data_IF_890531075979
#
_entry.id   IF_890531075979
#
_cell.length_a   1.000
_cell.length_b   1.000
_cell.length_c   1.000
_cell.angle_alpha   90.00
_cell.angle_beta   90.00
_cell.angle_gamma   90.00
#
_symmetry.space_group_name_H-M   'P 1'
#
loop_
_entity.id
_entity.type
_entity.pdbx_description
1 polymer ?
#
# COMPACT_ATOMS: atom_id res chain seq x y z
N UNK A 1 1.94 58.26 47.11
CA UNK A 1 3.37 57.50 47.15
C UNK A 1 3.11 56.42 48.03
N UNK A 2 3.01 55.99 49.38
CA UNK A 2 2.96 55.38 50.33
C UNK A 2 2.00 54.13 49.97
N UNK A 3 1.28 54.56 49.22
CA UNK A 3 0.17 53.19 48.14
C UNK A 3 1.03 52.80 46.88
N UNK A 4 1.40 53.56 46.69
CA UNK A 4 2.44 52.51 45.38
C UNK A 4 3.69 52.04 45.75
N UNK A 5 3.91 52.34 46.73
CA UNK A 5 5.31 51.56 47.57
C UNK A 5 4.52 49.88 48.15
N UNK A 6 3.69 50.27 48.96
CA UNK A 6 2.67 48.72 49.14
C UNK A 6 2.44 48.09 48.16
N UNK A 7 1.73 48.48 47.45
CA UNK A 7 1.51 47.81 45.60
C UNK A 7 2.72 47.36 45.17
N UNK A 8 3.78 47.96 44.91
CA UNK A 8 4.94 47.97 44.22
C UNK A 8 5.52 46.34 44.98
N UNK A 9 5.85 46.27 46.50
CA UNK A 9 5.69 45.46 47.45
C UNK A 9 5.49 44.26 47.10
N UNK A 10 3.73 43.99 47.29
CA UNK A 10 3.20 43.11 47.26
C UNK A 10 2.99 42.37 46.16
N UNK A 11 3.72 43.01 44.74
CA UNK A 11 3.53 42.47 43.74
C UNK A 11 4.95 41.81 43.76
N UNK A 12 6.04 42.43 43.15
CA UNK A 12 7.11 41.67 43.82
C UNK A 12 7.18 40.59 44.46
N UNK A 13 6.08 40.53 45.80
CA UNK A 13 6.23 39.79 46.69
C UNK A 13 5.64 38.04 46.33
N UNK A 14 4.26 38.20 45.39
CA UNK A 14 3.41 37.72 44.48
C UNK A 14 4.54 36.80 43.42
N UNK A 15 5.58 38.06 42.76
CA UNK A 15 6.21 37.33 41.69
C UNK A 15 7.46 36.42 41.93
N UNK A 16 8.02 36.76 43.71
CA UNK A 16 8.96 35.80 44.05
C UNK A 16 8.41 34.50 44.70
N UNK A 17 6.99 34.11 45.03
CA UNK A 17 6.22 33.56 45.33
C UNK A 17 5.70 32.57 44.10
N UNK A 18 5.53 33.24 42.81
CA UNK A 18 5.70 32.62 41.92
C UNK A 18 6.64 31.86 40.87
N UNK A 19 7.86 32.24 41.21
CA UNK A 19 8.81 32.02 41.01
C UNK A 19 9.61 30.74 41.98
N UNK A 20 9.06 30.47 42.90
CA UNK A 20 9.16 29.57 44.05
C UNK A 20 8.35 28.04 43.35
N UNK A 21 7.52 28.00 42.65
CA UNK A 21 6.84 27.21 42.09
C UNK A 21 7.34 26.43 40.89
N UNK A 22 8.37 27.23 40.23
CA UNK A 22 9.40 26.90 38.79
C UNK A 22 10.21 25.80 39.53
N UNK A 23 10.96 26.37 40.70
CA UNK A 23 12.07 25.61 41.30
C UNK A 23 11.53 24.21 41.99
N UNK A 24 10.85 23.72 41.78
CA UNK A 24 10.36 22.24 42.34
C UNK A 24 10.87 21.47 41.52
N UNK A 25 11.90 21.23 40.92
CA UNK A 25 12.44 20.08 40.35
C UNK A 25 11.70 19.10 41.20
N UNK A 26 10.55 18.27 40.67
CA UNK A 26 9.78 16.90 41.56
C UNK A 26 11.20 15.45 40.91
N UNK A 27 11.85 15.89 42.13
CA UNK A 27 12.89 14.87 42.39
C UNK A 27 11.87 13.10 42.40
N UNK A 28 11.55 12.70 41.80
CA UNK A 28 10.98 11.49 41.75
C UNK A 28 11.71 10.60 42.97
N UNK A 29 10.48 10.10 43.81
CA UNK A 29 11.22 8.93 44.63
C UNK A 29 11.42 7.85 44.15
N UNK A 30 12.07 7.01 45.30
CA UNK A 30 12.82 5.86 44.63
C UNK A 30 11.86 4.92 44.21
N UNK A 31 10.41 4.64 44.92
CA UNK A 31 9.40 4.07 44.51
C UNK A 31 8.91 4.26 43.11
N UNK A 32 8.60 5.72 42.81
CA UNK A 32 8.22 6.35 41.61
C UNK A 32 9.10 5.63 40.57
N UNK A 33 10.22 5.90 40.84
CA UNK A 33 11.75 5.48 39.78
C UNK A 33 11.06 4.27 39.18
N UNK A 34 11.42 3.28 40.59
CA UNK A 34 11.30 1.86 40.48
C UNK A 34 9.83 1.39 39.73
N UNK A 35 9.08 2.35 39.97
CA UNK A 35 7.79 2.19 39.06
C UNK A 35 7.91 2.11 37.78
N UNK A 36 8.45 3.27 37.33
CA UNK A 36 8.61 4.06 36.25
C UNK A 36 9.74 3.12 35.33
N UNK A 37 10.28 2.61 36.27
CA UNK A 37 11.67 2.03 35.23
C UNK A 37 11.27 0.33 34.52
N UNK A 38 10.14 -0.20 36.02
CA UNK A 38 9.55 -1.19 35.60
C UNK A 38 8.62 -1.30 33.94
N UNK A 39 8.04 -0.40 34.06
CA UNK A 39 7.13 0.13 33.26
C UNK A 39 7.94 0.29 31.55
N UNK A 40 8.98 0.70 31.55
CA UNK A 40 9.74 1.44 30.60
C UNK A 40 10.54 -0.41 29.88
N UNK A 41 10.99 -1.07 31.49
CA UNK A 41 11.21 -2.38 30.61
C UNK A 41 10.11 -3.17 30.38
N UNK A 42 8.94 -3.11 30.64
CA UNK A 42 7.32 -3.81 29.85
C UNK A 42 7.47 -3.32 28.48
N UNK A 43 7.76 -1.95 28.39
CA UNK A 43 7.56 -1.34 26.96
C UNK A 43 8.54 -2.17 26.10
N UNK A 44 9.94 -1.69 26.60
CA UNK A 44 10.75 -2.25 25.38
C UNK A 44 10.67 -3.39 25.47
N UNK A 45 10.53 -4.70 26.44
CA UNK A 45 10.12 -6.35 26.19
C UNK A 45 9.03 -6.50 25.26
N UNK A 46 8.15 -5.76 25.11
CA UNK A 46 6.69 -5.51 23.97
C UNK A 46 7.27 -4.85 23.22
N UNK A 47 8.16 -3.89 22.77
CA UNK A 47 8.75 -3.19 21.19
C UNK A 47 9.57 -4.71 20.74
N UNK A 48 10.18 -5.16 21.92
CA UNK A 48 11.34 -6.16 20.87
C UNK A 48 10.83 -7.37 20.23
N UNK A 49 9.65 -7.64 21.47
CA UNK A 49 8.58 -8.89 20.28
C UNK A 49 7.66 -8.69 19.20
N UNK A 50 7.71 -7.21 19.35
CA UNK A 50 6.94 -6.67 18.03
C UNK A 50 8.24 -6.63 16.87
N UNK A 51 9.22 -6.31 17.18
CA UNK A 51 9.96 -6.16 15.99
C UNK A 51 10.39 -7.49 15.59
N UNK A 52 10.44 -8.36 16.30
CA UNK A 52 10.42 -9.70 16.21
C UNK A 52 9.29 -10.14 15.54
N UNK A 53 8.56 -10.57 15.79
CA UNK A 53 7.09 -10.68 14.51
C UNK A 53 7.51 -10.16 13.50
N UNK A 54 7.41 -8.72 13.27
CA UNK A 54 7.60 -7.99 12.13
C UNK A 54 8.44 -8.59 10.78
N UNK A 55 9.79 -9.08 11.71
CA UNK A 55 11.08 -10.11 11.14
C UNK A 55 10.20 -10.99 10.22
N UNK A 56 9.73 -11.92 11.38
CA UNK A 56 8.77 -12.86 10.60
C UNK A 56 8.09 -12.85 9.90
N UNK A 57 6.81 -11.62 10.12
CA UNK A 57 6.17 -11.17 8.64
C UNK A 57 6.84 -11.14 7.37
N UNK A 58 7.85 -10.32 7.66
CA UNK A 58 8.61 -9.33 6.66
C UNK A 58 9.60 -10.99 5.90
N UNK A 59 9.81 -11.82 6.33
CA UNK A 59 10.74 -12.60 5.43
C UNK A 59 9.40 -13.79 5.09
N UNK A 60 8.42 -14.16 5.76
CA UNK A 60 6.77 -14.47 5.10
C UNK A 60 6.42 -13.96 3.81
N UNK A 61 6.76 -12.64 4.11
CA UNK A 61 6.08 -11.59 2.65
C UNK A 61 7.17 -11.67 1.61
N UNK A 62 8.65 -11.69 1.80
CA UNK A 62 9.81 -12.02 0.50
C UNK A 62 9.71 -13.67 0.33
N UNK A 63 9.16 -14.58 1.17
CA UNK A 63 9.66 -16.01 0.41
C UNK A 63 8.00 -15.98 -0.38
N UNK A 64 6.86 -15.23 0.13
CA UNK A 64 5.83 -15.07 -0.92
C UNK A 64 6.39 -14.72 -2.37
N UNK A 65 6.73 -13.70 -2.09
CA UNK A 65 7.33 -12.53 -3.63
C UNK A 65 8.19 -13.33 -4.32
N UNK A 66 9.09 -14.41 -3.63
CA UNK A 66 10.27 -15.16 -4.45
C UNK A 66 9.22 -16.02 -4.97
N UNK A 67 8.52 -16.87 -4.51
CA UNK A 67 7.77 -17.84 -5.35
C UNK A 67 6.45 -17.27 -6.15
N UNK A 68 6.07 -16.13 -6.01
CA UNK A 68 5.27 -15.57 -7.34
C UNK A 68 5.51 -15.58 -9.09
N UNK A 69 5.23 -16.19 -9.47
CA UNK A 69 5.59 -16.01 -10.98
C UNK A 69 5.19 -14.52 -10.83
N UNK A 70 6.19 -14.11 -12.42
CA UNK A 70 6.25 -13.05 -12.96
C UNK A 70 5.05 -12.50 -13.80
N UNK A 71 4.07 -11.98 -13.91
CA UNK A 71 2.43 -11.80 -14.42
C UNK A 71 2.41 -11.75 -16.01
N UNK A 72 4.02 -10.97 -16.21
CA UNK A 72 3.87 -11.42 -17.76
C UNK A 72 4.80 -12.12 -18.56
N UNK A 73 5.35 -13.48 -17.59
CA UNK A 73 5.83 -14.66 -18.05
C UNK A 73 4.48 -15.41 -18.05
N UNK A 74 3.44 -15.67 -17.25
CA UNK A 74 2.02 -15.91 -17.03
C UNK A 74 1.63 -15.68 -18.35
N UNK A 75 1.75 -14.79 -18.92
CA UNK A 75 0.61 -14.21 -20.21
C UNK A 75 1.14 -14.83 -21.34
N UNK A 76 2.36 -14.64 -21.28
CA UNK A 76 3.65 -15.24 -22.19
C UNK A 76 3.32 -17.28 -22.54
N UNK A 77 2.90 -17.85 -21.45
CA UNK A 77 2.70 -19.14 -21.10
C UNK A 77 1.64 -19.49 -21.57
N UNK A 78 0.70 -18.29 -21.30
CA UNK A 78 -1.14 -18.61 -21.75
C UNK A 78 -0.67 -18.61 -23.61
N UNK A 79 -0.26 -17.99 -24.02
CA UNK A 79 -0.30 -17.63 -25.84
C UNK A 79 0.37 -18.58 -25.98
N UNK A 80 1.26 -18.78 -25.50
CA UNK A 80 2.53 -20.24 -25.97
C UNK A 80 1.53 -21.56 -26.03
N UNK A 81 0.34 -21.88 -25.09
CA UNK A 81 -0.05 -22.61 -25.22
C UNK A 81 -1.33 -22.76 -26.23
N UNK A 82 -1.35 -22.04 -27.12
CA UNK A 82 -2.34 -22.23 -28.33
C UNK A 82 -1.13 -21.72 -29.64
N UNK A 83 -0.05 -21.69 -28.85
CA UNK A 83 0.74 -21.40 -30.25
C UNK A 83 0.92 -20.32 -30.47
N UNK A 84 1.21 -19.37 -29.94
CA UNK A 84 0.77 -18.03 -30.20
C UNK A 84 1.69 -16.86 -29.89
N UNK A 85 2.27 -15.73 -29.89
CA UNK A 85 3.15 -14.91 -29.39
C UNK A 85 2.51 -13.50 -29.43
N UNK A 86 2.45 -13.18 -28.54
CA UNK A 86 2.14 -11.60 -27.93
C UNK A 86 1.77 -10.96 -29.26
N UNK A 87 2.45 -10.76 -30.25
CA UNK A 87 2.29 -10.03 -31.49
C UNK A 87 1.02 -10.65 -32.36
N UNK A 88 1.23 -12.14 -32.23
CA UNK A 88 0.22 -12.63 -33.39
C UNK A 88 -1.23 -12.52 -32.01
N UNK A 89 -1.48 -12.38 -31.09
CA UNK A 89 -2.52 -12.51 -30.19
C UNK A 89 -2.78 -10.95 -30.48
N UNK A 90 -2.08 -9.90 -30.78
CA UNK A 90 -2.48 -8.66 -30.99
C UNK A 90 -3.09 -8.21 -32.35
N UNK A 91 -2.29 -8.88 -33.29
CA UNK A 91 -3.27 -8.70 -34.48
C UNK A 91 -4.40 -9.74 -34.93
N UNK A 92 -4.57 -10.50 -34.01
CA UNK A 92 -5.80 -11.01 -33.70
C UNK A 92 -6.33 -10.42 -33.36
N UNK A 93 -6.66 -9.34 -31.95
CA UNK A 93 -7.39 -8.64 -31.77
C UNK A 93 -8.03 -7.41 -32.29
N UNK A 94 -6.93 -6.86 -33.37
CA UNK A 94 -6.84 -6.09 -34.08
C UNK A 94 -8.07 -6.42 -35.26
N UNK A 95 -8.09 -8.01 -36.02
CA UNK A 95 -8.95 -7.85 -36.91
C UNK A 95 -10.15 -8.50 -36.44
N UNK A 96 -10.52 -8.68 -34.97
CA UNK A 96 -11.55 -9.43 -34.16
C UNK A 96 -12.35 -7.82 -34.40
N UNK A 97 -11.63 -6.66 -33.82
CA UNK A 97 -11.76 -5.20 -33.87
C UNK A 97 -12.59 -4.52 -35.02
N UNK A 98 -11.92 -5.06 -36.14
CA UNK A 98 -11.86 -4.52 -37.41
C UNK A 98 -13.19 -5.61 -38.21
N UNK A 99 -12.86 -6.59 -37.68
CA UNK A 99 -14.62 -7.01 -38.52
C UNK A 99 -16.06 -6.47 -37.13
N UNK A 100 -15.59 -6.26 -36.10
CA UNK A 100 -16.95 -5.60 -35.43
C UNK A 100 -17.06 -4.23 -35.76
N UNK A 101 -16.12 -3.71 -35.39
CA UNK A 101 -16.19 -2.04 -36.62
C UNK A 101 -16.86 -2.13 -38.06
N UNK A 102 -16.46 -3.10 -38.63
CA UNK A 102 -17.47 -3.56 -40.31
C UNK A 102 -18.72 -3.36 -39.65
N UNK A 103 -19.02 -4.69 -38.96
CA UNK A 103 -20.52 -4.96 -38.45
C UNK A 103 -21.49 -4.19 -37.73
N UNK A 104 -20.64 -3.55 -37.31
CA UNK A 104 -21.29 -1.99 -36.40
C UNK A 104 -22.09 -0.93 -37.81
N UNK A 105 -20.80 -0.91 -38.31
CA UNK A 105 -21.07 0.04 -39.23
C UNK A 105 -22.07 -0.29 -40.87
N UNK A 106 -22.55 -1.59 -40.64
CA UNK A 106 -23.07 -2.44 -41.12
C UNK A 106 -22.39 -2.17 -42.92
N UNK A 107 -21.05 -2.49 -43.30
CA UNK A 107 -20.08 -2.67 -44.11
C UNK A 107 -20.34 -3.86 -44.78
N UNK A 108 -20.84 -3.71 -46.18
CA UNK A 108 -20.56 -4.68 -47.49
C UNK A 108 -21.62 -5.83 -46.71
N UNK A 109 -21.89 -7.13 -47.82
CA UNK A 109 -23.01 -7.79 -47.78
C UNK A 109 -22.63 -9.08 -46.47
N UNK A 110 -23.69 -9.54 -45.78
CA UNK A 110 -23.34 -10.47 -44.41
C UNK A 110 -22.96 -11.39 -44.70
N UNK A 111 -22.88 -12.20 -45.51
CA UNK A 111 -22.22 -13.18 -46.11
C UNK A 111 -21.05 -13.32 -45.88
N UNK A 112 -20.27 -11.90 -46.46
CA UNK A 112 -18.97 -11.57 -46.32
C UNK A 112 -18.29 -11.54 -44.61
N UNK A 113 -19.33 -10.90 -43.67
CA UNK A 113 -19.12 -11.08 -42.44
C UNK A 113 -19.04 -12.26 -41.80
N UNK A 114 -19.98 -13.03 -42.21
CA UNK A 114 -19.65 -13.96 -41.39
C UNK A 114 -18.97 -14.98 -42.20
N UNK A 115 -18.03 -15.21 -43.63
CA UNK A 115 -16.71 -15.45 -43.72
C UNK A 115 -15.49 -15.45 -42.92
N UNK A 116 -15.82 -13.90 -42.67
CA UNK A 116 -14.45 -13.25 -41.68
C UNK A 116 -14.30 -13.93 -40.24
N UNK A 117 -15.96 -14.13 -39.77
CA UNK A 117 -15.93 -14.35 -38.78
C UNK A 117 -15.70 -16.09 -38.74
N UNK A 118 -15.90 -16.33 -39.31
CA UNK A 118 -15.47 -18.21 -39.26
C UNK A 118 -14.05 -18.70 -39.58
N UNK A 119 -13.45 -17.31 -40.50
CA UNK A 119 -12.03 -17.33 -40.65
C UNK A 119 -10.81 -17.13 -39.27
N UNK A 120 -11.58 -16.69 -38.46
CA UNK A 120 -11.03 -15.96 -37.24
C UNK A 120 -11.55 -17.31 -36.21
N UNK A 121 -12.82 -17.93 -36.62
CA UNK A 121 -12.95 -19.02 -35.27
C UNK A 121 -12.07 -20.16 -35.54
N UNK A 122 -11.10 -20.14 -36.79
CA UNK A 122 -10.83 -20.92 -37.21
C UNK A 122 -9.05 -21.41 -36.31
N UNK A 123 -9.07 -19.67 -35.43
CA UNK A 123 -7.63 -19.66 -35.71
C UNK A 123 -8.21 -20.18 -34.02
N UNK A 124 -6.47 -20.56 -33.53
CA UNK A 124 -6.15 -21.52 -31.76
C UNK A 124 -6.45 -20.45 -31.28
N UNK A 125 -5.64 -18.80 -31.70
CA UNK A 125 -5.96 -17.60 -30.58
C UNK A 125 -7.30 -17.22 -30.25
N UNK A 126 -8.33 -17.54 -31.04
CA UNK A 126 -10.11 -17.28 -30.32
C UNK A 126 -10.07 -18.42 -29.36
N UNK A 127 -9.45 -19.35 -28.85
CA UNK A 127 -9.99 -20.18 -27.53
C UNK A 127 -9.54 -19.80 -26.42
N UNK A 128 -8.81 -18.23 -26.47
CA UNK A 128 -7.95 -17.63 -25.40
C UNK A 128 -9.41 -17.18 -24.86
N UNK A 129 -9.24 -16.48 -23.24
CA UNK A 129 -10.36 -16.15 -22.51
C UNK A 129 -10.78 -14.79 -23.20
N UNK A 130 -9.53 -14.28 -23.75
CA UNK A 130 -9.99 -12.72 -23.95
C UNK A 130 -10.77 -12.28 -24.77
N UNK A 131 -11.05 -13.66 -26.25
CA UNK A 131 -12.16 -13.32 -27.05
C UNK A 131 -13.51 -14.26 -26.78
#
# INVERSE_FOLDING_TARGET
>A
MKLAKYLIGILSLVLLLSLSGFAQDEEMTSEEWEAEMSRLAGKKAALMAEIEALNVDIDNLNATLSGLQDPEECIDELYAIVGATRQDVDNFRNAVNELDGKIRRKEGPKADRQADLDALKMNKISALPEF
#
